data_IF_736112422002
#
_entry.id   IF_736112422002
#
_cell.length_a   1.000
_cell.length_b   1.000
_cell.length_c   1.000
_cell.angle_alpha   90.00
_cell.angle_beta   90.00
_cell.angle_gamma   90.00
#
_symmetry.space_group_name_H-M   'P 1'
#
loop_
_entity.id
_entity.type
_entity.pdbx_description
1 polymer ?
#
# COMPACT_ATOMS: atom_id res chain seq x y z
N UNK A 1 -11.53 -5.53 -25.73
CA UNK A 1 -10.52 -5.39 -25.01
C UNK A 1 -10.65 -4.04 -24.38
N UNK A 2 -10.81 -4.23 -23.17
CA UNK A 2 -10.45 -3.16 -22.45
C UNK A 2 -9.09 -2.66 -22.05
N UNK A 3 -8.69 -1.37 -22.52
CA UNK A 3 -7.64 -1.14 -22.59
C UNK A 3 -6.78 -0.85 -21.11
N UNK A 4 -5.96 -1.13 -20.81
CA UNK A 4 -4.97 -2.09 -19.69
C UNK A 4 -4.46 -0.02 -19.07
N UNK A 5 -5.53 0.13 -17.99
CA UNK A 5 -4.85 1.16 -17.00
C UNK A 5 -3.36 1.76 -16.78
N UNK A 6 -2.74 2.14 -17.57
CA UNK A 6 -1.06 2.35 -16.69
C UNK A 6 -1.44 3.55 -15.09
N UNK A 7 -0.61 3.02 -14.14
CA UNK A 7 -0.49 3.44 -13.44
C UNK A 7 -0.30 5.11 -13.30
N UNK A 8 -0.40 6.27 -12.32
CA UNK A 8 0.02 7.30 -12.07
C UNK A 8 1.53 7.60 -12.51
N UNK A 9 2.27 8.49 -12.62
CA UNK A 9 3.50 9.03 -12.15
C UNK A 9 3.59 9.68 -11.03
N UNK A 10 3.46 8.50 -9.99
CA UNK A 10 3.46 8.93 -8.46
C UNK A 10 4.84 8.36 -7.71
N UNK A 11 5.72 9.29 -6.98
CA UNK A 11 6.73 8.11 -6.32
C UNK A 11 6.31 8.59 -4.42
N UNK A 12 6.19 7.72 -4.29
CA UNK A 12 6.11 7.89 -2.57
C UNK A 12 6.84 7.43 -1.62
N UNK A 13 7.13 8.04 -0.68
CA UNK A 13 8.14 7.76 -0.22
C UNK A 13 7.62 7.10 1.55
N UNK A 14 8.38 6.11 2.11
CA UNK A 14 8.17 5.59 3.41
C UNK A 14 8.73 6.85 4.24
N UNK A 15 7.80 6.93 5.48
CA UNK A 15 8.34 7.93 6.60
C UNK A 15 9.95 7.37 7.31
N UNK A 16 10.02 5.97 7.31
CA UNK A 16 11.04 5.27 9.01
C UNK A 16 11.79 4.57 7.24
N UNK A 17 11.70 4.10 6.37
CA UNK A 17 13.05 3.63 5.71
C UNK A 17 13.30 4.75 4.83
N UNK A 18 12.70 5.22 4.35
CA UNK A 18 13.18 6.41 2.86
C UNK A 18 12.88 5.31 1.97
N UNK A 19 12.61 4.45 1.95
CA UNK A 19 12.07 3.60 0.77
C UNK A 19 11.55 4.33 -0.24
N UNK A 20 11.17 4.66 -1.59
CA UNK A 20 10.62 5.01 -3.00
C UNK A 20 10.41 3.96 -3.48
N UNK A 21 8.91 3.93 -3.53
CA UNK A 21 8.19 3.58 -4.51
C UNK A 21 7.00 4.02 -5.73
N UNK A 22 7.83 4.04 -7.02
CA UNK A 22 7.29 4.94 -8.22
C UNK A 22 6.23 3.77 -8.61
N UNK A 23 4.76 4.74 -8.80
CA UNK A 23 3.92 3.36 -8.89
C UNK A 23 3.88 3.22 -10.43
N UNK A 24 4.23 3.79 -11.48
CA UNK A 24 4.32 3.53 -13.05
C UNK A 24 5.83 2.25 -13.50
N UNK A 25 6.64 2.61 -12.40
CA UNK A 25 7.58 1.95 -12.54
C UNK A 25 7.86 1.06 -11.27
N UNK A 26 6.90 -0.09 -10.71
CA UNK A 26 7.00 -0.77 -9.19
C UNK A 26 8.82 -1.61 -9.55
N UNK A 27 8.89 -2.08 -10.19
CA UNK A 27 9.37 -3.38 -10.97
C UNK A 27 9.42 -4.60 -10.11
N UNK A 28 8.14 -4.65 -9.28
CA UNK A 28 7.85 -5.90 -8.73
C UNK A 28 5.81 -5.42 -8.72
N UNK A 29 5.23 -6.94 -8.29
CA UNK A 29 3.95 -6.33 -7.80
C UNK A 29 3.59 -5.57 -6.79
N UNK A 30 3.42 -4.83 -6.92
CA UNK A 30 2.65 -3.79 -6.25
C UNK A 30 1.42 -4.15 -5.71
N UNK A 31 1.19 -4.22 -4.04
CA UNK A 31 -0.35 -3.86 -3.53
C UNK A 31 -0.73 -2.36 -2.65
N UNK A 32 -1.03 -1.66 -3.09
CA UNK A 32 -1.12 -0.33 -2.36
C UNK A 32 -2.51 -0.46 -2.04
N UNK A 33 -2.46 -0.14 -0.36
CA UNK A 33 -3.47 -0.38 0.81
C UNK A 33 -3.70 1.06 1.51
N UNK A 34 -5.00 1.78 1.08
CA UNK A 34 -5.40 2.87 1.32
C UNK A 34 -6.11 2.72 2.23
N UNK A 35 -5.98 2.74 3.87
CA UNK A 35 -6.93 2.96 4.79
C UNK A 35 -7.24 4.59 5.02
N UNK A 36 -8.80 4.15 5.50
CA UNK A 36 -9.49 5.19 6.60
C UNK A 36 -9.03 5.18 8.09
N UNK A 37 -9.91 5.94 8.39
CA UNK A 37 -9.73 5.79 9.99
C UNK A 37 -10.53 5.02 10.70
N UNK A 38 -11.73 4.32 10.05
CA UNK A 38 -12.71 3.47 10.35
C UNK A 38 -11.87 1.74 9.70
N UNK A 39 -11.23 1.97 8.59
CA UNK A 39 -10.63 0.53 8.46
C UNK A 39 -8.71 0.08 8.52
N UNK A 40 -8.30 1.06 9.42
CA UNK A 40 -7.00 0.82 10.02
C UNK A 40 -6.92 -0.72 10.20
N UNK A 41 -7.81 -1.21 11.08
CA UNK A 41 -7.73 -2.52 11.53
C UNK A 41 -7.56 -4.41 10.53
N UNK A 42 -8.79 -3.45 8.95
CA UNK A 42 -8.88 -4.36 7.85
C UNK A 42 -7.18 -4.55 7.14
N UNK A 43 -6.17 -3.54 7.91
CA UNK A 43 -4.41 -3.89 7.07
C UNK A 43 -4.10 -4.98 7.21
N UNK A 44 -3.95 -5.05 8.52
CA UNK A 44 -2.74 -6.45 9.45
C UNK A 44 -3.17 -7.86 8.98
N UNK A 45 -4.61 -8.00 8.66
CA UNK A 45 -5.19 -9.64 8.21
C UNK A 45 -4.70 -9.51 7.14
N UNK A 46 -5.18 -8.49 6.54
CA UNK A 46 -4.77 -8.26 4.40
C UNK A 46 -2.66 -8.86 4.34
N UNK A 47 -2.42 -7.96 5.05
CA UNK A 47 -1.04 -7.68 4.99
C UNK A 47 -0.67 -9.00 5.58
N UNK A 48 -0.95 -9.81 6.34
CA UNK A 48 -0.22 -10.90 7.07
C UNK A 48 -0.54 -12.37 5.82
N UNK A 49 -2.00 -12.55 5.54
CA UNK A 49 -2.27 -13.48 4.83
C UNK A 49 -1.37 -13.33 2.90
N UNK A 50 -1.03 -12.06 2.72
CA UNK A 50 -0.36 -11.54 1.84
C UNK A 50 0.71 -12.02 1.77
N UNK A 51 1.76 -11.69 2.91
CA UNK A 51 2.99 -12.43 3.31
C UNK A 51 3.28 -13.73 3.33
N UNK A 52 1.78 -14.37 4.22
CA UNK A 52 2.09 -15.70 4.22
C UNK A 52 2.51 -16.57 2.80
N UNK A 53 1.59 -15.79 2.11
CA UNK A 53 1.37 -16.44 0.27
C UNK A 53 2.38 -16.04 -0.25
N UNK A 54 2.92 -14.74 -0.15
CA UNK A 54 4.18 -13.86 -0.69
C UNK A 54 5.07 -13.67 0.09
N UNK A 55 5.97 -14.25 0.65
CA UNK A 55 6.87 -14.08 1.89
C UNK A 55 8.22 -13.47 1.28
N UNK A 56 8.53 -13.47 -0.10
CA UNK A 56 9.51 -12.33 -0.30
C UNK A 56 8.83 -10.91 -1.16
N UNK A 57 9.56 -10.00 -0.02
CA UNK A 57 8.91 -8.53 -0.22
C UNK A 57 10.09 -8.12 -1.35
N UNK A 58 10.75 -8.53 -2.12
CA UNK A 58 11.12 -8.17 -3.90
C UNK A 58 10.05 -8.79 -4.89
N UNK A 59 9.27 -9.80 -4.62
CA UNK A 59 8.19 -9.90 -5.35
C UNK A 59 6.96 -9.41 -5.62
N UNK A 60 6.78 -9.43 -4.02
CA UNK A 60 5.01 -8.61 -4.06
C UNK A 60 5.24 -7.44 -2.84
N UNK A 61 5.49 -6.02 -3.07
CA UNK A 61 5.34 -5.38 -2.39
C UNK A 61 4.12 -4.54 -1.65
N UNK A 62 3.85 -4.31 -0.42
CA UNK A 62 2.68 -4.11 -0.12
C UNK A 62 3.05 -2.73 1.12
N UNK A 63 2.14 -1.33 0.54
CA UNK A 63 2.49 -0.37 0.47
C UNK A 63 1.47 0.07 1.36
N UNK A 64 1.00 0.44 2.74
CA UNK A 64 0.32 1.83 3.00
C UNK A 64 0.23 2.98 2.97
N UNK A 65 -0.39 3.69 2.19
CA UNK A 65 -0.83 5.06 1.74
C UNK A 65 -1.55 5.56 2.82
N UNK A 66 -1.47 6.59 3.62
CA UNK A 66 -2.22 7.01 4.45
C UNK A 66 -2.52 8.27 4.25
N UNK A 67 -3.75 8.58 4.23
CA UNK A 67 -4.39 10.08 3.74
C UNK A 67 -3.99 10.74 5.17
N UNK A 68 -3.31 11.93 4.68
CA UNK A 68 -3.22 13.11 5.63
C UNK A 68 -3.12 14.63 5.18
N UNK A 69 -4.17 14.42 4.22
CA UNK A 69 -4.41 15.83 3.57
C UNK A 69 -5.35 16.99 4.76
N UNK A 70 -5.68 16.10 6.17
CA UNK A 70 -6.32 16.69 6.77
C UNK A 70 -5.06 17.58 7.77
N UNK A 71 -3.71 17.11 7.50
CA UNK A 71 -2.34 18.12 8.43
C UNK A 71 -2.09 19.09 7.67
N UNK A 72 -2.23 20.12 8.70
CA UNK A 72 -1.66 21.71 7.90
C UNK A 72 -0.12 21.34 8.05
N UNK A 73 -0.08 22.06 6.62
CA UNK A 73 1.86 21.66 6.14
C UNK A 73 2.55 22.05 7.13
N UNK A 74 2.36 23.42 8.04
CA UNK A 74 3.74 23.21 9.05
C UNK A 74 3.52 22.17 10.61
N UNK A 75 2.44 21.45 10.55
CA UNK A 75 2.47 20.27 11.20
C UNK A 75 3.05 18.91 10.55
N UNK A 76 3.59 18.74 9.42
CA UNK A 76 3.87 17.31 8.59
C UNK A 76 4.60 16.17 9.38
N UNK A 77 5.42 17.14 10.19
CA UNK A 77 6.44 16.26 10.86
C UNK A 77 5.86 15.81 11.92
N UNK A 78 4.97 16.52 12.77
CA UNK A 78 3.85 15.60 13.87
C UNK A 78 3.24 14.15 13.05
N UNK A 79 2.69 14.48 12.36
CA UNK A 79 2.25 13.84 11.23
C UNK A 79 3.03 12.57 10.34
N UNK A 80 4.20 12.97 10.54
CA UNK A 80 5.18 12.25 10.16
C UNK A 80 6.01 11.07 11.75
N UNK A 81 6.27 11.76 12.81
CA UNK A 81 6.01 11.36 13.73
C UNK A 81 4.97 10.25 14.08
N UNK A 82 3.74 10.38 14.17
CA UNK A 82 2.92 9.42 14.50
C UNK A 82 2.60 8.52 13.40
N UNK A 83 3.30 8.55 11.85
CA UNK A 83 2.74 7.41 10.90
C UNK A 83 4.45 6.70 11.58
N UNK A 84 5.19 7.05 12.04
CA UNK A 84 6.71 6.44 12.84
C UNK A 84 6.46 5.88 13.55
N UNK A 85 5.47 5.96 14.37
CA UNK A 85 5.29 5.32 15.60
C UNK A 85 4.13 4.38 15.23
N UNK A 86 3.71 4.03 14.40
CA UNK A 86 2.75 3.29 13.89
C UNK A 86 3.17 2.41 12.87
N UNK A 87 4.68 2.84 12.60
CA UNK A 87 5.53 1.84 11.66
C UNK A 87 6.22 0.74 12.55
N UNK A 88 7.01 1.49 13.98
CA UNK A 88 7.26 0.70 14.86
C UNK A 88 6.58 -0.53 15.79
N UNK A 89 5.39 -0.09 15.45
CA UNK A 89 4.22 -0.89 16.19
C UNK A 89 3.60 -2.26 15.24
N UNK A 90 4.16 -1.84 13.89
CA UNK A 90 4.14 -3.23 12.50
C UNK A 90 5.09 -3.73 12.79
N UNK A 91 6.39 -3.36 12.73
CA UNK A 91 7.85 -4.19 13.34
C UNK A 91 8.06 -4.71 13.88
N UNK A 92 7.16 -4.43 15.14
CA UNK A 92 7.02 -5.27 16.45
C UNK A 92 6.71 -6.73 16.15
N UNK A 93 5.73 -7.09 15.27
CA UNK A 93 4.82 -7.94 14.57
C UNK A 93 6.23 -8.92 13.33
N UNK A 94 7.12 -8.42 12.84
CA UNK A 94 8.21 -9.08 12.02
C UNK A 94 8.53 -10.24 12.72
N UNK A 95 8.98 -11.30 11.94
CA UNK A 95 9.61 -12.19 12.30
C UNK A 95 11.34 -12.39 12.40
N UNK A 96 11.88 -12.43 13.35
CA UNK A 96 13.36 -12.57 13.19
C UNK A 96 14.19 -12.80 11.60
N UNK A 97 14.78 -11.64 11.52
CA UNK A 97 15.60 -11.80 10.90
C UNK A 97 14.98 -10.99 9.35
N UNK A 98 13.80 -10.58 9.63
CA UNK A 98 13.20 -9.82 8.32
C UNK A 98 13.53 -8.54 8.94
N UNK A 99 14.07 -8.15 7.00
CA UNK A 99 14.65 -6.44 7.64
C UNK A 99 13.03 -5.75 7.11
N UNK A 100 13.25 -4.64 8.37
CA UNK A 100 11.57 -4.17 8.59
C UNK A 100 11.55 -3.15 7.13
N UNK A 101 12.80 -2.66 6.64
CA UNK A 101 12.79 -1.22 5.63
C UNK A 101 12.21 -2.52 4.06
N UNK A 102 11.83 -3.89 4.33
CA UNK A 102 11.32 -4.72 2.92
C UNK A 102 9.73 -4.77 2.85
N UNK A 103 9.79 -4.96 4.44
CA UNK A 103 7.90 -5.65 4.47
C UNK A 103 7.36 -4.87 5.16
N UNK A 104 7.92 -3.34 5.64
CA UNK A 104 6.83 -2.13 5.99
C UNK A 104 7.19 -1.04 5.06
N UNK A 105 6.53 -0.73 4.66
CA UNK A 105 6.18 0.63 3.59
C UNK A 105 5.18 1.34 3.93
N UNK A 106 5.14 2.63 4.91
CA UNK A 106 3.73 3.25 5.00
C UNK A 106 4.04 5.06 4.52
N UNK A 107 3.40 5.40 3.89
CA UNK A 107 3.42 6.51 3.26
C UNK A 107 2.96 7.55 3.02
N UNK A 108 2.78 8.71 3.34
CA UNK A 108 1.52 9.90 3.33
C UNK A 108 1.51 10.26 2.26
N UNK A 109 -0.13 10.26 1.69
CA UNK A 109 -0.92 11.28 0.92
C UNK A 109 -1.32 12.49 1.59
N UNK A 110 0.28 13.44 1.57
CA UNK A 110 -0.40 14.64 1.90
C UNK A 110 -1.39 15.87 1.32
N UNK A 111 -2.01 15.31 -0.55
CA UNK A 111 -3.07 15.78 -1.12
C UNK A 111 -3.83 14.96 -0.65
N UNK A 112 -4.20 13.66 -0.89
CA UNK A 112 -4.92 13.14 -1.12
C UNK A 112 -5.44 12.53 -1.83
N UNK A 113 -4.62 12.32 -2.62
CA UNK A 113 -4.86 12.26 -4.73
C UNK A 113 -4.89 11.03 -4.75
N UNK A 114 -3.74 10.00 -4.31
CA UNK A 114 -3.48 8.81 -4.61
C UNK A 114 -4.54 8.00 -4.76
N UNK A 115 -5.92 7.75 -4.09
CA UNK A 115 -6.93 7.15 -4.94
C UNK A 115 -7.57 7.78 -5.79
N UNK A 116 -7.64 8.40 -6.12
CA UNK A 116 -8.39 9.12 -7.28
C UNK A 116 -7.49 9.01 -8.57
N UNK A 117 -6.24 9.20 -8.68
CA UNK A 117 -5.67 8.78 -9.59
C UNK A 117 -5.58 7.50 -10.02
N UNK A 118 -6.06 6.59 -8.81
CA UNK A 118 -5.61 5.31 -8.99
C UNK A 118 -7.34 4.58 -9.82
N UNK A 119 -8.40 5.20 -9.56
CA UNK A 119 -9.88 5.49 -10.01
C UNK A 119 -10.72 4.75 -8.97
N UNK A 120 -10.25 4.80 -7.58
CA UNK A 120 -11.43 4.28 -6.50
C UNK A 120 -11.95 5.71 -6.12
N UNK A 121 -11.58 7.07 -6.19
CA UNK A 121 -12.02 7.92 -6.29
C UNK A 121 -12.33 8.22 -4.31
N UNK A 122 -12.95 9.26 -3.75
CA UNK A 122 -13.11 9.56 -2.56
C UNK A 122 -13.39 7.60 -1.96
N UNK A 123 -12.52 7.39 -0.14
CA UNK A 123 -12.95 6.44 0.11
C UNK A 123 -13.68 6.19 1.07
N UNK A 124 -14.08 7.72 1.79
CA UNK A 124 -15.43 7.77 2.74
C UNK A 124 -14.63 6.43 4.47
N UNK A 125 -15.33 6.10 4.52
CA UNK A 125 -15.59 5.23 5.45
C UNK A 125 -14.83 3.34 5.01
N UNK A 126 -14.67 3.43 3.63
CA UNK A 126 -14.27 2.25 3.21
C UNK A 126 -12.70 1.99 2.59
N UNK A 127 -12.02 0.84 2.81
CA UNK A 127 -10.43 0.56 2.54
C UNK A 127 -10.54 0.46 1.01
N UNK A 128 -9.31 1.23 0.61
CA UNK A 128 -9.24 1.17 -0.92
C UNK A 128 -7.85 0.33 -1.32
N UNK A 129 -7.92 -0.75 -2.49
CA UNK A 129 -6.51 -1.34 -2.77
C UNK A 129 -6.73 -1.11 -4.09
N UNK A 130 -5.58 -1.51 -4.37
CA UNK A 130 -5.07 -1.27 -6.00
C UNK A 130 -3.91 -2.26 -6.01
N UNK A 131 -3.89 -2.99 -7.18
CA UNK A 131 -2.80 -3.95 -7.38
C UNK A 131 -2.53 -3.20 -8.61
N UNK A 132 -0.99 -3.52 -8.72
CA UNK A 132 -0.03 -2.88 -9.62
C UNK A 132 0.80 -3.87 -10.19
N UNK A 133 1.15 -4.24 -11.59
CA UNK A 133 2.14 -5.26 -11.93
C UNK A 133 3.39 -4.72 -11.77
N UNK A 134 4.71 -5.33 -12.31
CA UNK A 134 5.84 -4.73 -12.11
C UNK A 134 6.06 -3.55 -13.25
N UNK A 135 5.34 -3.77 -14.54
CA UNK A 135 4.98 -2.86 -15.33
C UNK A 135 4.61 -1.71 -15.21
N UNK A 136 3.72 -1.35 -14.05
CA UNK A 136 3.22 0.21 -13.65
C UNK A 136 1.55 -0.45 -14.16
N UNK A 137 1.23 -1.24 -15.28
CA UNK A 137 -0.38 -1.67 -15.31
C UNK A 137 -0.87 -1.63 -14.41
N UNK A 138 -2.16 -1.20 -13.89
CA UNK A 138 -2.84 -1.27 -12.92
C UNK A 138 -4.02 -2.49 -13.41
N UNK A 139 -3.78 -3.60 -12.82
CA UNK A 139 -4.52 -4.88 -13.04
C UNK A 139 -5.81 -4.99 -12.48
N UNK A 140 -5.69 -4.25 -11.03
CA UNK A 140 -7.17 -4.50 -10.35
C UNK A 140 -7.08 -3.24 -9.08
N UNK A 141 -8.72 -2.64 -8.94
CA UNK A 141 -8.78 -2.21 -7.49
C UNK A 141 -9.79 -2.51 -7.01
N UNK A 142 -10.08 -2.40 -5.53
CA UNK A 142 -10.46 -3.22 -4.54
C UNK A 142 -11.15 -1.58 -3.86
N UNK A 143 -12.70 -2.13 -3.64
CA UNK A 143 -13.53 -0.74 -2.27
C UNK A 143 -14.09 -2.23 -1.34
N UNK A 144 -14.16 -1.43 -0.10
CA UNK A 144 -15.26 -2.24 1.06
C UNK A 144 -14.62 -2.33 2.29
N UNK A 145 -14.84 -3.15 2.47
CA UNK A 145 -14.53 -4.12 3.99
C UNK A 145 -13.60 -5.14 4.27
N UNK A 146 -13.93 -5.73 3.27
CA UNK A 146 -12.98 -6.94 3.12
C UNK A 146 -12.52 -7.28 1.92
N UNK A 147 -11.13 -6.82 1.60
CA UNK A 147 -10.27 -6.85 0.43
C UNK A 147 -9.68 -8.39 -0.23
N UNK A 148 -9.84 -8.81 1.07
CA UNK A 148 -8.51 -10.46 0.61
C UNK A 148 -8.73 -11.45 -0.23
N UNK A 149 -9.93 -11.44 -0.69
CA UNK A 149 -10.01 -12.75 -1.36
C UNK A 149 -10.23 -12.31 -2.69
N UNK A 150 -10.45 -11.47 -3.18
CA UNK A 150 -10.19 -9.90 -4.37
C UNK A 150 -9.09 -9.92 -4.46
N UNK A 151 -7.99 -9.22 -3.70
CA UNK A 151 -6.77 -8.88 -3.82
C UNK A 151 -5.82 -10.39 -3.96
N UNK A 152 -6.02 -10.83 -3.39
CA UNK A 152 -5.47 -12.09 -3.47
C UNK A 152 -5.54 -12.81 -4.68
N UNK A 153 -6.73 -13.12 -5.19
CA UNK A 153 -7.31 -13.23 -6.40
C UNK A 153 -5.70 -12.82 -7.56
N UNK A 154 -6.11 -11.23 -7.42
CA UNK A 154 -5.65 -10.11 -8.48
C UNK A 154 -3.94 -10.69 -8.48
N UNK A 155 -3.62 -10.76 -7.16
CA UNK A 155 -1.54 -10.85 -7.07
C UNK A 155 -1.48 -12.18 -7.74
N UNK A 156 -2.37 -13.23 -7.60
CA UNK A 156 -2.10 -14.57 -7.66
C UNK A 156 -2.08 -14.51 -9.19
N UNK A 157 -2.65 -13.49 -9.98
CA UNK A 157 -2.58 -13.43 -11.80
C UNK A 157 -0.99 -12.98 -12.13
N UNK A 158 -0.36 -12.62 -11.31
CA UNK A 158 0.65 -11.26 -11.27
C UNK A 158 1.99 -12.18 -11.20
N UNK A 159 2.00 -12.55 -9.73
CA UNK A 159 2.64 -13.10 -8.89
C UNK A 159 2.96 -14.19 -8.74
N UNK A 160 3.95 -15.29 -8.96
CA UNK A 160 4.38 -16.66 -8.94
C UNK A 160 4.73 -16.92 -7.63
N UNK A 161 4.41 -17.81 -6.62
CA UNK A 161 3.74 -17.77 -5.25
C UNK A 161 5.59 -18.72 -5.69
N UNK A 162 5.97 -18.78 -4.30
CA UNK A 162 6.95 -19.82 -3.99
C UNK A 162 6.81 -21.15 -3.38
#
# INVERSE_FOLDING_TARGET
>A
MSERKQAPDITLKSVVSNRQVNLRTPGAVLVLVMPTQATTEAVNPLRAALRERYPDPAKVVIASVVDLRQVPRLMRKMGESALAKRYEEVVAGLQPGQDPAQYVVMCPDWNGEVPGKLGLGDLGSELGVAVIAADGTIAGTYRGMEPLETTMEVVAGLATSD
#
